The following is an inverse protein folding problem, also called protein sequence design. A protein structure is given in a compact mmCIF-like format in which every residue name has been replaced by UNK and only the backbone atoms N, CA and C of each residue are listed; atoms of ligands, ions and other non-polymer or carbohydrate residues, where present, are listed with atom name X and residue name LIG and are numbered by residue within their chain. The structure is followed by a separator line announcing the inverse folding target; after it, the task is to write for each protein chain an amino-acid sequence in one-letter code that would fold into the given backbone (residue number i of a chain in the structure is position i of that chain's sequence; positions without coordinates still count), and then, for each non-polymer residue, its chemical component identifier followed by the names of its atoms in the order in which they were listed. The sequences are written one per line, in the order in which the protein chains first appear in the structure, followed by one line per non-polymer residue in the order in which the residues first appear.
data_IF_925686315867
#
_entry.id   IF_925686315867
#
_cell.length_a   1.000
_cell.length_b   1.000
_cell.length_c   1.000
_cell.angle_alpha   90.00
_cell.angle_beta   90.00
_cell.angle_gamma   90.00
#
_symmetry.space_group_name_H-M   'P 1'
#
loop_
_entity.id
_entity.type
_entity.pdbx_description
1 polymer ?
#
# COMPACT_ATOMS: atom_id res chain seq x y z
N UNK A 1 -13.63 18.51 0.25
CA UNK A 1 -14.75 19.26 1.44
C UNK A 1 -14.07 20.76 1.58
N UNK A 2 -13.46 21.56 1.72
CA UNK A 2 -13.06 22.69 2.21
C UNK A 2 -13.21 23.61 1.13
N UNK A 3 -13.11 23.05 0.01
CA UNK A 3 -13.64 23.62 -1.44
C UNK A 3 -14.59 23.88 -1.55
N UNK A 4 -15.64 23.10 -0.78
CA UNK A 4 -17.18 23.20 -1.11
C UNK A 4 -17.79 21.36 -2.39
N UNK A 5 -16.03 21.01 -2.69
CA UNK A 5 -16.66 19.63 -3.01
C UNK A 5 -17.40 19.05 -2.14
N UNK A 6 -18.54 17.98 -2.56
CA UNK A 6 -19.04 16.62 -1.73
C UNK A 6 -17.62 15.52 -1.78
N UNK A 7 -17.31 15.03 -0.78
CA UNK A 7 -17.04 13.74 -0.69
C UNK A 7 -17.40 11.90 -0.56
N UNK A 8 -17.52 11.21 -1.55
CA UNK A 8 -18.25 10.22 -0.78
C UNK A 8 -17.05 9.39 -0.70
N UNK A 9 -16.76 8.58 0.70
CA UNK A 9 -15.68 7.45 1.30
C UNK A 9 -16.52 6.12 0.88
N UNK A 10 -15.93 5.18 -0.03
CA UNK A 10 -16.51 3.97 -0.71
C UNK A 10 -16.32 2.68 1.31
N UNK A 11 -16.86 2.18 1.15
CA UNK A 11 -16.61 1.26 1.97
C UNK A 11 -15.82 -0.15 1.47
N UNK A 12 -15.19 -0.44 2.45
CA UNK A 12 -14.24 -1.93 1.74
C UNK A 12 -14.74 -2.97 2.46
N UNK A 13 -14.51 -4.41 2.05
CA UNK A 13 -14.92 -5.25 2.63
C UNK A 13 -14.04 -5.64 3.66
N UNK A 14 -14.30 -6.97 4.16
CA UNK A 14 -12.83 -7.68 5.17
C UNK A 14 -11.76 -7.72 5.06
N UNK A 15 -11.40 -8.12 3.31
CA UNK A 15 -10.25 -7.91 2.81
C UNK A 15 -9.69 -6.51 2.23
N UNK A 16 -10.54 -5.53 2.63
CA UNK A 16 -9.84 -4.22 2.58
C UNK A 16 -10.03 -3.53 0.73
N UNK A 17 -10.85 -4.65 0.24
CA UNK A 17 -11.01 -3.93 -1.18
C UNK A 17 -12.49 -3.30 -1.55
N UNK A 18 -12.75 -2.27 -2.24
CA UNK A 18 -14.03 -1.62 -2.43
C UNK A 18 -14.68 -2.81 -3.50
N UNK A 19 -15.76 -2.07 -3.22
CA UNK A 19 -17.30 -3.38 -4.24
C UNK A 19 -17.36 -2.23 -5.52
N UNK A 20 -17.42 -2.99 -6.44
CA UNK A 20 -17.87 -2.33 -7.98
C UNK A 20 -19.06 -1.36 -7.70
N UNK A 21 -20.29 -2.73 -7.03
CA UNK A 21 -21.20 -1.67 -6.73
C UNK A 21 -21.47 -0.55 -5.77
N UNK A 22 -20.68 -0.57 -4.73
CA UNK A 22 -20.76 0.49 -4.23
C UNK A 22 -19.57 1.71 -4.87
N UNK A 23 -19.17 1.58 -5.67
CA UNK A 23 -18.88 2.52 -6.46
C UNK A 23 -19.85 2.83 -7.32
N UNK A 24 -20.61 1.90 -7.85
CA UNK A 24 -21.31 2.47 -8.88
C UNK A 24 -22.67 3.42 -8.57
N UNK A 25 -23.28 2.93 -7.38
CA UNK A 25 -24.25 3.47 -6.44
C UNK A 25 -23.60 5.02 -5.60
N UNK A 26 -22.40 5.14 -6.03
CA UNK A 26 -21.64 6.57 -5.26
C UNK A 26 -21.46 7.53 -6.82
N UNK A 27 -21.14 7.16 -7.40
CA UNK A 27 -20.84 7.77 -8.62
C UNK A 27 -22.56 8.63 -9.37
N UNK A 28 -22.61 9.98 -9.79
CA UNK A 28 -23.63 10.71 -10.42
C UNK A 28 -23.09 11.62 -11.30
N UNK A 29 -23.91 11.66 -12.30
CA UNK A 29 -23.56 12.98 -13.17
C UNK A 29 -22.79 13.88 -13.15
N UNK A 30 -22.78 14.17 -11.67
CA UNK A 30 -21.41 15.44 -11.35
C UNK A 30 -20.33 15.31 -11.16
N UNK A 31 -20.02 13.59 -10.73
CA UNK A 31 -18.75 12.86 -10.09
C UNK A 31 -17.48 13.56 -11.06
N UNK A 32 -17.06 14.29 -10.84
CA UNK A 32 -15.61 15.19 -11.76
C UNK A 32 -14.88 13.56 -11.07
N UNK A 33 -14.04 13.43 -9.96
CA UNK A 33 -12.74 12.69 -9.73
C UNK A 33 -13.23 11.43 -9.27
N UNK A 34 -13.02 10.13 -9.23
CA UNK A 34 -12.84 8.69 -8.26
C UNK A 34 -11.44 9.00 -7.95
N UNK A 35 -11.16 8.32 -6.52
CA UNK A 35 -9.82 8.31 -6.01
C UNK A 35 -9.27 7.18 -5.58
N UNK A 36 -8.41 6.10 -6.09
CA UNK A 36 -8.52 4.96 -5.36
C UNK A 36 -6.92 4.72 -5.41
N UNK A 37 -6.60 3.75 -4.12
CA UNK A 37 -4.92 3.47 -4.39
C UNK A 37 -4.76 2.40 -4.91
N UNK A 38 -3.96 2.11 -5.76
CA UNK A 38 -3.36 0.86 -6.11
C UNK A 38 -3.53 -0.42 -5.02
N UNK A 39 -2.54 -0.24 -4.00
CA UNK A 39 -1.96 -1.26 -3.05
C UNK A 39 -2.68 -0.54 -1.40
N UNK A 40 -3.06 -1.35 -1.08
CA UNK A 40 -3.50 -0.71 0.84
C UNK A 40 -1.74 -1.06 1.01
N UNK A 41 -1.69 0.60 1.88
CA UNK A 41 -0.05 0.59 2.08
C UNK A 41 0.38 -0.51 3.50
N UNK A 42 -1.09 -0.70 4.80
CA UNK A 42 -1.18 -1.58 5.76
C UNK A 42 -1.21 -2.65 5.71
N UNK A 43 -2.29 -3.53 4.60
CA UNK A 43 -2.59 -4.75 4.42
C UNK A 43 -1.65 -5.59 3.50
N UNK A 44 -1.79 -4.26 2.63
CA UNK A 44 -1.38 -4.96 1.16
C UNK A 44 -2.41 -5.40 0.23
N UNK A 45 -4.16 -4.86 0.52
CA UNK A 45 -4.80 -5.11 -0.73
C UNK A 45 -4.92 -4.55 -1.90
N UNK A 46 -5.08 -5.47 -2.78
CA UNK A 46 -4.95 -4.53 -4.26
C UNK A 46 -6.48 -4.34 -4.60
N UNK A 47 -6.67 -3.57 -5.03
CA UNK A 47 -8.29 -2.45 -5.77
C UNK A 47 -8.05 -3.16 -6.99
N UNK A 48 -9.15 -3.23 -7.81
CA UNK A 48 -9.90 -4.03 -8.53
C UNK A 48 -10.10 -2.42 -9.42
N UNK A 49 -8.94 -2.08 -10.24
CA UNK A 49 -8.29 -0.71 -10.56
C UNK A 49 -8.55 -1.06 -12.33
N UNK A 50 -8.69 -1.91 -12.93
CA UNK A 50 -9.04 -2.31 -14.47
C UNK A 50 -10.51 -2.37 -14.64
N UNK A 51 -11.27 -3.09 -13.51
CA UNK A 51 -12.71 -2.79 -13.31
C UNK A 51 -12.97 -1.63 -13.29
N UNK A 52 -12.50 -1.41 -11.71
CA UNK A 52 -13.18 0.13 -11.93
C UNK A 52 -13.03 1.37 -12.53
N UNK A 53 -12.37 1.19 -13.26
CA UNK A 53 -11.56 1.91 -14.53
C UNK A 53 -12.80 2.12 -15.27
N UNK A 54 -13.47 0.88 -16.26
CA UNK A 54 -13.95 0.38 -17.24
C UNK A 54 -15.44 0.80 -16.62
N UNK A 55 -15.74 1.07 -15.48
CA UNK A 55 -16.91 0.95 -14.64
C UNK A 55 -17.31 2.70 -14.73
N UNK A 56 -16.23 3.55 -14.37
CA UNK A 56 -16.28 4.65 -14.46
C UNK A 56 -16.48 5.55 -15.30
N UNK A 57 -15.58 4.88 -16.61
CA UNK A 57 -15.84 5.38 -18.03
C UNK A 57 -17.00 5.02 -18.58
N UNK A 58 -18.05 3.45 -18.23
CA UNK A 58 -19.00 3.50 -18.72
C UNK A 58 -20.16 4.28 -18.56
N UNK A 59 -20.04 4.92 -17.12
CA UNK A 59 -21.07 5.58 -16.28
C UNK A 59 -21.00 6.93 -16.43
N UNK A 60 -20.03 7.28 -16.68
CA UNK A 60 -19.17 8.89 -17.20
C UNK A 60 -18.18 9.07 -17.68
N UNK A 61 -17.84 9.09 -19.02
CA UNK A 61 -16.45 9.61 -19.57
C UNK A 61 -15.71 10.76 -19.07
N UNK A 62 -16.13 11.53 -18.26
CA UNK A 62 -16.22 12.78 -18.24
C UNK A 62 -15.29 12.59 -17.17
N UNK A 63 -15.60 12.18 -16.24
CA UNK A 63 -15.37 11.61 -14.67
C UNK A 63 -13.65 11.15 -14.94
N UNK A 64 -12.97 12.25 -14.04
CA UNK A 64 -11.19 11.58 -13.83
C UNK A 64 -11.33 9.93 -13.14
N UNK A 65 -10.50 9.63 -13.47
CA UNK A 65 -9.70 8.91 -12.70
C UNK A 65 -8.21 8.74 -12.32
N UNK A 66 -8.17 8.90 -10.74
CA UNK A 66 -7.02 8.95 -10.28
C UNK A 66 -6.67 7.51 -9.49
N UNK A 67 -5.59 6.84 -9.90
CA UNK A 67 -4.73 5.96 -8.64
C UNK A 67 -3.59 6.32 -8.58
N UNK A 68 -3.97 6.14 -6.45
CA UNK A 68 -1.87 6.21 -6.03
C UNK A 68 -1.61 4.64 -6.32
N UNK A 69 -0.64 4.95 -7.00
CA UNK A 69 0.33 3.83 -7.61
C UNK A 69 1.65 3.88 -6.72
N UNK A 70 1.35 4.45 -5.35
CA UNK A 70 2.85 4.79 -4.85
C UNK A 70 3.17 3.61 -3.80
N UNK A 71 2.24 2.35 -3.42
CA UNK A 71 2.54 1.10 -2.99
C UNK A 71 2.49 0.15 -4.62
N UNK A 72 1.80 0.34 -5.42
CA UNK A 72 1.37 -0.62 -6.71
C UNK A 72 2.79 -0.32 -7.44
N UNK A 73 3.59 0.70 -7.75
CA UNK A 73 4.48 1.01 -8.85
C UNK A 73 5.35 0.21 -8.86
N UNK A 74 5.92 -0.80 -9.81
CA UNK A 74 7.13 -1.74 -10.24
C UNK A 74 7.47 -2.42 -8.93
N UNK A 75 5.59 -3.12 -8.33
CA UNK A 75 5.59 -4.15 -7.87
C UNK A 75 4.27 -5.02 -8.27
N UNK A 76 3.49 -4.61 -9.55
CA UNK A 76 2.22 -4.36 -9.92
C UNK A 76 2.45 -4.38 -11.44
N UNK A 77 2.19 -4.62 -12.44
CA UNK A 77 1.77 -4.43 -13.64
C UNK A 77 0.87 -3.27 -13.85
N UNK A 78 1.38 -1.91 -14.10
CA UNK A 78 -0.01 -0.52 -14.60
C UNK A 78 -0.02 -0.30 -15.98
N UNK A 79 -0.69 -0.55 -16.33
CA UNK A 79 -0.93 0.20 -18.00
C UNK A 79 -1.85 1.05 -17.89
N UNK A 80 -1.84 2.17 -17.52
CA UNK A 80 -2.50 3.33 -17.40
C UNK A 80 -3.95 3.66 -18.45
N UNK A 81 -3.45 3.41 -20.21
CA UNK A 81 -4.33 3.72 -20.89
C UNK A 81 -5.76 2.52 -21.00
N UNK A 82 -5.20 1.22 -20.43
CA UNK A 82 -5.61 -0.22 -20.64
C UNK A 82 -6.39 -0.02 -19.73
N UNK A 83 -5.75 0.30 -18.29
CA UNK A 83 -6.94 0.65 -17.09
C UNK A 83 -7.97 1.92 -16.86
N UNK A 84 -7.79 2.95 -18.32
CA UNK A 84 -8.53 4.32 -17.91
C UNK A 84 -8.15 4.86 -17.18
N UNK A 85 -6.66 4.79 -17.00
CA UNK A 85 -6.15 6.15 -15.55
C UNK A 85 -6.20 7.01 -16.07
N UNK A 86 -6.59 8.48 -15.50
CA UNK A 86 -6.52 9.56 -15.76
C UNK A 86 -5.12 10.47 -15.49
N UNK A 87 -4.96 10.07 -13.85
CA UNK A 87 -3.71 10.34 -13.19
C UNK A 87 -3.52 9.42 -12.25
N UNK A 88 -2.05 9.63 -12.58
CA UNK A 88 -1.45 8.31 -11.45
C UNK A 88 -0.03 8.80 -10.94
N UNK A 89 -0.13 8.68 -9.52
CA UNK A 89 0.79 9.14 -8.38
C UNK A 89 1.28 8.15 -8.35
N UNK A 90 3.22 8.41 -8.15
CA UNK A 90 4.19 7.34 -7.73
C UNK A 90 5.15 8.36 -7.17
N UNK A 91 5.88 7.50 -5.96
CA UNK A 91 6.91 8.20 -5.42
C UNK A 91 8.38 6.93 -5.05
N UNK A 92 9.24 8.16 -5.68
CA UNK A 92 10.46 7.10 -5.96
C UNK A 92 11.39 6.84 -4.65
N UNK A 93 10.94 6.88 -3.35
CA UNK A 93 11.76 6.25 -2.56
C UNK A 93 11.24 4.89 -2.23
N UNK A 94 9.80 4.43 -3.07
CA UNK A 94 9.06 3.59 -2.82
C UNK A 94 9.52 2.22 -3.73
N UNK A 95 10.14 2.20 -4.66
CA UNK A 95 11.18 1.99 -5.46
C UNK A 95 12.51 1.83 -5.20
N UNK A 96 13.09 2.22 -4.52
CA UNK A 96 14.37 2.10 -4.10
C UNK A 96 15.46 3.42 -4.87
N UNK A 97 14.04 4.02 -5.82
CA UNK A 97 14.89 5.64 -5.99
C UNK A 97 15.25 6.88 -4.69
N UNK A 98 15.39 7.59 -5.19
CA UNK A 98 16.18 9.24 -4.11
C UNK A 98 14.74 9.35 -3.34
N UNK A 99 14.68 9.93 -2.41
CA UNK A 99 13.98 10.50 -1.49
C UNK A 99 13.47 12.23 -2.15
N UNK A 100 12.38 12.54 -2.05
CA UNK A 100 11.77 13.80 -2.67
C UNK A 100 11.87 13.93 -4.07
N UNK A 101 11.62 13.10 -4.75
CA UNK A 101 11.61 12.57 -6.54
C UNK A 101 9.88 11.79 -6.00
N UNK A 102 9.30 12.34 -7.74
CA UNK A 102 8.04 11.33 -7.49
C UNK A 102 8.05 11.52 -8.96
N UNK A 103 7.06 11.11 -9.79
CA UNK A 103 5.60 11.62 -10.96
C UNK A 103 3.94 11.41 -10.71
N UNK A 104 3.74 12.66 -11.51
CA UNK A 104 2.46 12.57 -11.86
C UNK A 104 2.55 12.28 -13.43
N UNK A 105 1.47 10.78 -13.67
CA UNK A 105 0.81 10.65 -14.59
C UNK A 105 0.11 11.71 -15.05
N UNK A 106 -0.27 12.15 -16.22
CA UNK A 106 -0.90 12.76 -16.55
C UNK A 106 -1.42 12.61 -17.95
N UNK A 107 -3.31 12.29 -18.23
CA UNK A 107 -3.47 11.82 -19.43
C UNK A 107 -3.57 13.01 -20.51
N UNK A 108 -3.50 12.66 -21.65
CA UNK A 108 -3.72 13.24 -23.00
C UNK A 108 -4.95 14.42 -22.95
N UNK A 109 -5.88 13.69 -22.29
CA UNK A 109 -7.29 14.76 -22.27
C UNK A 109 -7.20 15.52 -20.93
N UNK A 110 -6.42 15.16 -19.86
CA UNK A 110 -6.59 15.51 -18.84
C UNK A 110 -6.20 17.36 -18.61
N UNK A 111 -6.91 17.90 -18.05
CA UNK A 111 -6.22 19.84 -17.56
C UNK A 111 -6.53 20.24 -15.92
N UNK A 112 -5.80 20.04 -15.92
CA UNK A 112 -5.43 20.42 -14.42
C UNK A 112 -4.37 21.73 -14.38
N UNK A 113 -4.84 22.72 -13.53
CA UNK A 113 -4.70 23.90 -12.86
C UNK A 113 -2.81 23.94 -12.00
N UNK A 114 -1.67 24.41 -12.34
CA UNK A 114 -0.50 24.30 -11.47
C UNK A 114 -0.81 25.01 -10.33
N UNK A 115 -0.39 24.37 -9.20
CA UNK A 115 -0.59 24.94 -7.95
C UNK A 115 0.99 25.74 -7.36
N UNK A 116 1.96 25.05 -8.29
CA UNK A 116 3.11 26.31 -8.08
C UNK A 116 3.67 27.06 -9.27
N UNK A 117 3.26 28.31 -9.12
CA UNK A 117 3.43 29.00 -10.63
C UNK A 117 4.97 29.65 -10.15
N UNK A 118 5.44 30.01 -11.62
CA UNK A 118 6.50 30.85 -12.20
C UNK A 118 7.47 30.66 -13.64
N UNK A 119 7.96 29.55 -13.84
CA UNK A 119 9.13 29.49 -15.07
C UNK A 119 7.58 28.25 -15.57
N UNK A 120 7.95 27.86 -16.79
CA UNK A 120 7.31 26.52 -17.86
C UNK A 120 8.01 25.37 -17.94
N UNK A 121 8.62 25.04 -16.19
CA UNK A 121 9.08 23.81 -16.34
C UNK A 121 7.72 22.67 -16.20
N UNK A 122 7.98 21.88 -16.63
CA UNK A 122 7.01 20.10 -16.20
C UNK A 122 5.69 20.56 -17.47
N UNK A 123 6.27 21.14 -18.75
CA UNK A 123 4.83 21.81 -19.45
C UNK A 123 3.76 22.69 -19.10
N UNK A 124 4.64 23.69 -17.86
CA UNK A 124 3.90 24.41 -17.04
C UNK A 124 2.82 24.38 -15.90
N UNK A 125 2.96 22.56 -15.48
CA UNK A 125 2.29 22.28 -14.42
C UNK A 125 2.99 22.43 -13.12
N UNK A 126 4.17 22.77 -13.29
CA UNK A 126 5.36 22.72 -12.00
C UNK A 126 6.53 23.07 -12.33
N UNK A 127 6.06 24.13 -11.64
CA UNK A 127 7.55 25.58 -11.82
C UNK A 127 8.57 25.04 -10.68
N UNK A 128 9.91 25.65 -11.25
CA UNK A 128 10.87 25.07 -10.43
C UNK A 128 12.46 24.43 -11.77
N UNK A 129 13.26 24.77 -11.51
CA UNK A 129 14.28 23.87 -11.63
C UNK A 129 13.78 22.36 -11.73
N UNK A 130 14.28 21.68 -12.71
CA UNK A 130 14.21 20.32 -12.56
C UNK A 130 15.38 19.58 -11.52
N UNK A 131 14.97 18.61 -10.44
CA UNK A 131 16.20 17.81 -9.98
C UNK A 131 16.36 16.83 -10.74
N UNK A 132 17.05 17.16 -11.80
CA UNK A 132 17.65 16.02 -12.75
C UNK A 132 18.24 15.18 -11.91
N UNK A 133 19.59 14.90 -10.87
CA UNK A 133 19.51 13.89 -10.08
C UNK A 133 18.50 12.88 -10.04
N UNK A 134 17.66 13.77 -9.48
CA UNK A 134 16.70 12.90 -8.72
C UNK A 134 15.46 12.17 -10.00
N UNK A 135 15.61 13.01 -10.78
CA UNK A 135 14.43 12.28 -11.72
C UNK A 135 15.57 11.04 -12.87
N UNK A 136 16.72 10.95 -12.72
CA UNK A 136 17.64 9.64 -13.38
C UNK A 136 17.44 8.97 -12.41
N UNK A 137 17.72 9.51 -11.33
CA UNK A 137 17.71 8.07 -10.32
C UNK A 137 16.05 7.18 -10.15
N UNK A 138 15.64 7.86 -10.19
CA UNK A 138 14.16 7.77 -9.93
C UNK A 138 14.04 6.49 -11.82
N UNK A 139 13.90 6.94 -12.51
CA UNK A 139 14.18 6.06 -14.13
C UNK A 139 14.84 5.15 -13.91
N UNK A 140 15.96 5.37 -13.20
CA UNK A 140 17.06 4.20 -12.90
C UNK A 140 16.50 2.79 -12.56
N UNK A 141 16.02 3.62 -11.00
CA UNK A 141 14.98 2.38 -10.35
C UNK A 141 13.95 1.74 -10.69
N UNK A 142 13.09 2.76 -11.54
CA UNK A 142 12.35 2.10 -12.04
C UNK A 142 12.79 0.79 -13.40
N UNK A 143 13.66 1.30 -13.83
CA UNK A 143 14.09 0.40 -15.51
C UNK A 143 14.70 -0.98 -14.40
N UNK A 144 15.81 -1.00 -13.50
CA UNK A 144 16.12 -1.73 -12.79
C UNK A 144 14.85 -2.61 -12.28
N UNK A 145 13.88 -2.32 -11.74
CA UNK A 145 12.42 -3.04 -11.34
C UNK A 145 11.93 -4.13 -12.74
N UNK A 146 11.63 -2.95 -13.32
CA UNK A 146 10.78 -3.70 -14.67
C UNK A 146 11.92 -4.63 -15.75
N UNK A 147 13.09 -4.54 -15.57
CA UNK A 147 13.85 -5.49 -15.84
C UNK A 147 14.17 -6.84 -15.42
N UNK A 148 13.58 -6.92 -14.42
CA UNK A 148 13.53 -8.39 -13.43
C UNK A 148 12.77 -8.71 -12.93
N UNK A 149 11.30 -7.49 -13.44
CA UNK A 149 9.82 -7.95 -12.56
C UNK A 149 9.47 -9.72 -12.10
N UNK A 150 9.29 -10.11 -13.77
CA UNK A 150 8.72 -11.08 -12.86
C UNK A 150 9.64 -12.51 -11.79
N UNK A 151 10.89 -12.61 -11.88
CA UNK A 151 11.76 -13.04 -11.17
C UNK A 151 11.21 -12.65 -9.68
N UNK A 152 11.66 -11.26 -9.84
CA UNK A 152 11.35 -10.37 -8.50
C UNK A 152 9.90 -10.60 -7.72
N UNK A 153 8.44 -10.71 -8.68
CA UNK A 153 7.52 -10.77 -8.26
C UNK A 153 7.68 -12.28 -7.56
N UNK A 154 7.96 -13.21 -8.02
CA UNK A 154 8.19 -14.41 -7.61
C UNK A 154 8.96 -15.10 -6.94
N UNK A 155 9.73 -14.15 -6.32
CA UNK A 155 10.32 -14.34 -5.26
C UNK A 155 9.97 -14.30 -4.00
N UNK A 156 9.42 -12.78 -4.16
CA UNK A 156 8.50 -12.00 -3.26
C UNK A 156 7.30 -12.46 -2.57
N UNK A 157 6.39 -13.51 -3.59
CA UNK A 157 5.49 -14.57 -3.36
C UNK A 157 6.02 -15.46 -2.25
N UNK A 158 7.23 -16.19 -2.81
CA UNK A 158 7.62 -17.04 -1.55
C UNK A 158 8.38 -16.36 -0.74
N UNK A 159 8.58 -15.66 -0.34
CA UNK A 159 8.41 -14.85 1.04
C UNK A 159 7.59 -14.72 2.08
N UNK A 160 6.32 -14.21 1.26
CA UNK A 160 4.88 -13.86 1.90
C UNK A 160 5.08 -14.87 2.15
N UNK A 161 4.81 -16.19 1.07
CA UNK A 161 3.78 -17.55 1.62
C UNK A 161 4.60 -17.84 2.86
N UNK A 162 6.20 -18.62 2.73
CA UNK A 162 6.91 -18.53 3.65
C UNK A 162 6.94 -17.80 4.97
N UNK A 163 6.68 -17.00 5.00
CA UNK A 163 6.76 -15.81 6.57
C UNK A 163 5.18 -16.14 6.73
N UNK A 164 4.10 -16.05 6.13
CA UNK A 164 2.77 -16.37 6.62
C UNK A 164 2.49 -18.29 7.04
N UNK A 165 3.22 -18.95 6.35
CA UNK A 165 3.07 -20.29 7.24
C UNK A 165 3.98 -20.05 8.57
N UNK A 166 4.79 -20.03 8.78
CA UNK A 166 5.72 -19.52 9.55
C UNK A 166 4.71 -18.88 10.72
N UNK A 167 4.58 -17.90 10.37
CA UNK A 167 3.76 -16.76 11.71
C UNK A 167 2.07 -17.61 11.88
N UNK A 168 2.07 -18.42 11.26
CA UNK A 168 0.11 -18.84 11.75
C UNK A 168 0.75 -20.58 12.94
N UNK A 169 2.15 -20.33 12.67
CA UNK A 169 2.25 -21.76 14.23
C UNK A 169 2.23 -21.34 15.15
N UNK A 170 2.09 -19.79 15.67
CA UNK A 170 1.82 -19.08 16.69
C UNK A 170 0.47 -18.85 17.26
N UNK A 171 0.12 -19.29 18.29
CA UNK A 171 -0.92 -19.20 18.61
C UNK A 171 -1.31 -17.93 18.86
N UNK A 172 -3.30 -17.47 18.77
CA UNK A 172 -3.72 -15.93 18.61
C UNK A 172 -2.83 -15.17 17.73
N UNK A 173 -2.57 -15.44 16.93
CA UNK A 173 -2.32 -14.78 15.46
C UNK A 173 -3.00 -14.44 13.86
N UNK A 174 -2.91 -13.51 14.19
CA UNK A 174 -4.42 -13.03 12.97
C UNK A 174 -3.84 -12.49 11.28
N UNK A 175 -3.36 -12.95 10.38
CA UNK A 175 -3.04 -12.34 9.26
C UNK A 175 -4.18 -11.59 8.46
N UNK A 176 -4.11 -10.38 8.43
CA UNK A 176 -5.15 -9.78 8.07
C UNK A 176 -5.32 -9.10 6.58
N UNK A 177 -5.85 -8.67 5.85
CA UNK A 177 -6.23 -9.05 4.64
C UNK A 177 -6.09 -9.62 3.49
N UNK A 178 -6.31 -10.98 4.13
CA UNK A 178 -6.04 -11.62 3.21
C UNK A 178 -7.25 -11.87 2.58
N UNK A 179 -7.41 -12.86 1.40
CA UNK A 179 -8.43 -13.39 0.26
C UNK A 179 -8.98 -14.51 1.09
N UNK A 180 -10.14 -15.16 1.29
CA UNK A 180 -10.89 -16.21 1.36
C UNK A 180 -10.27 -17.75 0.66
N UNK A 181 -10.02 -17.59 -0.26
CA UNK A 181 -9.82 -18.28 -1.31
C UNK A 181 -8.15 -18.53 -1.68
N UNK A 182 -7.43 -17.32 -1.10
CA UNK A 182 -6.09 -17.06 -0.90
C UNK A 182 -5.43 -16.96 0.36
N UNK A 183 -5.25 -17.94 1.12
CA UNK A 183 -4.42 -18.14 2.41
C UNK A 183 -3.47 -18.15 2.73
N UNK A 184 -2.76 -17.73 1.38
CA UNK A 184 -1.10 -17.30 1.47
C UNK A 184 -0.78 -16.34 1.03
N UNK A 185 -1.61 -15.57 0.09
CA UNK A 185 -1.62 -13.99 0.39
C UNK A 185 -2.04 -13.70 -1.25
N UNK A 186 -2.07 -14.37 -1.99
CA UNK A 186 -2.59 -15.03 -3.53
C UNK A 186 -3.13 -13.52 -3.67
N UNK A 187 -3.29 -13.11 -4.65
CA UNK A 187 -4.39 -11.79 -5.20
C UNK A 187 -3.90 -10.43 -3.78
N UNK A 188 -2.99 -10.62 -2.80
CA UNK A 188 -2.93 -9.15 -2.89
C UNK A 188 -1.23 -8.87 -2.95
N UNK A 189 -0.68 -7.94 -2.38
CA UNK A 189 0.75 -7.17 -2.91
C UNK A 189 1.41 -8.02 -1.71
N UNK A 190 2.33 -8.76 -2.80
CA UNK A 190 3.94 -9.61 -2.28
C UNK A 190 4.35 -9.21 -1.33
N UNK A 191 4.81 -7.75 -1.12
CA UNK A 191 5.98 -7.62 -0.49
C UNK A 191 4.95 -6.60 0.64
N UNK A 192 3.64 -6.79 0.82
CA UNK A 192 2.98 -6.39 2.50
C UNK A 192 2.42 -7.61 3.16
N UNK A 193 2.79 -7.30 4.38
CA UNK A 193 1.77 -8.83 5.26
C UNK A 193 1.63 -8.07 6.76
N UNK A 194 0.66 -7.79 7.11
CA UNK A 194 -0.31 -7.08 8.26
C UNK A 194 -0.55 -8.40 9.40
N UNK A 195 -0.07 -8.14 10.49
CA UNK A 195 -0.26 -9.22 11.63
C UNK A 195 -1.16 -8.79 12.21
N UNK A 196 -1.75 -9.56 13.15
CA UNK A 196 -1.88 -8.85 14.81
C UNK A 196 -1.89 -10.18 15.79
N UNK A 197 -0.88 -9.87 17.04
CA UNK A 197 -0.55 -10.53 18.40
C UNK A 197 -1.20 -10.32 19.09
N UNK A 198 -2.20 -11.03 19.44
CA UNK A 198 -3.32 -10.80 20.59
C UNK A 198 -2.41 -11.50 22.05
N UNK A 199 -2.93 -10.35 22.56
CA UNK A 199 -1.88 -10.00 24.24
C UNK A 199 -0.91 -9.40 23.71
N UNK A 200 -0.44 -9.03 23.03
CA UNK A 200 1.21 -8.10 22.65
C UNK A 200 1.06 -7.11 22.10
N UNK A 201 1.45 -6.02 22.65
CA UNK A 201 1.35 -4.76 22.45
C UNK A 201 2.50 -4.28 21.46
N UNK A 202 1.57 -3.53 19.92
CA UNK A 202 2.86 -3.46 18.55
C UNK A 202 3.65 -2.67 18.77
N UNK A 203 4.15 -1.60 20.10
CA UNK A 203 5.15 -0.98 19.93
C UNK A 203 5.93 -1.48 20.82
N UNK A 204 5.59 -2.85 21.85
CA UNK A 204 6.98 -3.22 22.33
C UNK A 204 7.49 -4.86 21.23
N UNK A 205 6.34 -5.09 21.01
CA UNK A 205 6.87 -6.63 19.74
C UNK A 205 7.88 -5.75 18.97
N UNK A 206 7.73 -4.11 18.21
CA UNK A 206 8.45 -3.52 17.36
C UNK A 206 9.83 -3.23 17.90
N UNK A 207 9.94 -2.60 18.95
CA UNK A 207 11.41 -2.61 19.79
C UNK A 207 12.09 -3.91 19.76
N UNK A 208 11.40 -4.75 20.35
CA UNK A 208 12.24 -6.20 21.27
C UNK A 208 12.56 -6.85 19.77
N UNK A 209 11.88 -6.59 18.51
CA UNK A 209 12.41 -7.32 16.98
C UNK A 209 13.79 -5.85 16.41
N UNK A 210 13.34 -4.78 16.77
CA UNK A 210 14.49 -3.86 16.52
C UNK A 210 15.77 -3.97 16.90
N UNK A 211 15.97 -3.88 18.25
CA UNK A 211 16.83 -4.95 18.95
C UNK A 211 17.17 -6.45 18.63
N UNK A 212 16.86 -7.00 17.55
CA UNK A 212 17.41 -8.26 16.83
C UNK A 212 17.67 -7.93 15.84
N UNK A 213 17.63 -6.46 15.53
CA UNK A 213 17.72 -6.10 13.66
C UNK A 213 16.75 -6.01 12.96
N UNK A 214 15.85 -6.50 13.34
CA UNK A 214 14.68 -6.36 12.04
C UNK A 214 13.16 -5.42 12.33
N UNK A 215 13.58 -4.25 11.52
CA UNK A 215 12.79 -3.60 11.18
C UNK A 215 11.23 -3.54 10.90
N UNK A 216 10.67 -3.03 11.27
CA UNK A 216 9.04 -3.29 11.11
C UNK A 216 8.21 -2.38 11.36
N UNK A 217 6.75 -2.21 11.11
CA UNK A 217 6.03 -0.75 11.16
C UNK A 217 5.08 -1.61 12.40
N UNK A 218 4.78 -0.60 13.57
CA UNK A 218 3.56 -0.61 14.41
C UNK A 218 2.62 0.47 13.36
N UNK A 219 1.00 0.09 12.98
CA UNK A 219 -0.02 1.22 12.44
C UNK A 219 0.69 2.03 11.28
N UNK A 220 0.17 2.70 10.87
CA UNK A 220 0.41 3.61 9.38
C UNK A 220 1.93 3.91 10.33
N UNK A 221 3.02 4.44 9.55
CA UNK A 221 4.50 4.83 9.73
C UNK A 221 3.82 6.86 9.87
N UNK A 222 2.94 7.17 8.71
CA UNK A 222 2.87 8.58 8.77
C UNK A 222 2.25 9.01 9.68
N UNK A 223 1.66 8.57 10.93
CA UNK A 223 1.04 8.97 12.07
C UNK A 223 1.49 8.71 13.71
N UNK A 224 3.23 9.27 13.16
CA UNK A 224 4.12 9.03 14.41
C UNK A 224 3.90 10.09 15.50
N UNK A 225 3.38 11.07 15.22
CA UNK A 225 3.29 12.27 15.58
C UNK A 225 1.99 12.42 16.74
N UNK A 226 0.97 11.85 16.26
CA UNK A 226 -0.25 11.46 17.03
C UNK A 226 -0.91 9.64 16.94
N UNK A 227 -0.50 9.15 18.12
CA UNK A 227 -1.07 7.06 17.50
C UNK A 227 -2.56 7.66 17.91
N UNK A 228 -3.07 7.24 16.64
CA UNK A 228 -4.18 6.96 16.17
C UNK A 228 -4.41 5.56 15.64
N UNK A 229 -5.23 4.65 15.84
CA UNK A 229 -6.41 3.02 15.87
C UNK A 229 -6.32 3.41 14.09
N UNK A 230 -5.57 2.53 13.46
CA UNK A 230 -5.86 2.75 12.08
C UNK A 230 -6.76 2.62 11.23
N UNK A 231 -7.26 3.64 10.37
CA UNK A 231 -8.46 3.87 9.68
C UNK A 231 -9.11 2.38 8.72
N UNK A 232 -7.56 1.96 8.64
CA UNK A 232 -7.71 0.60 7.44
C UNK A 232 -7.77 -0.76 8.22
N UNK A 233 -7.39 -0.88 9.44
CA UNK A 233 -7.69 -1.85 10.26
C UNK A 233 -9.42 -1.60 10.60
N UNK A 234 -9.80 -0.37 11.05
CA UNK A 234 -11.12 -0.52 11.53
C UNK A 234 -11.82 -0.67 10.34
N UNK A 235 -11.47 -0.19 9.56
CA UNK A 235 -12.41 -0.19 8.19
C UNK A 235 -12.79 -1.40 7.64
N UNK A 236 -11.92 -2.98 7.84
CA UNK A 236 -11.76 -4.17 7.72
C UNK A 236 -12.22 -4.80 8.74
N UNK A 237 -12.96 -4.08 10.22
CA UNK A 237 -13.73 -5.08 11.05
C UNK A 237 -12.30 -5.28 12.02
N UNK A 238 -11.11 -5.32 12.22
CA UNK A 238 -10.39 -5.92 13.31
C UNK A 238 -10.96 -5.55 14.17
N UNK A 239 -11.11 -6.81 15.39
CA UNK A 239 -11.68 -6.46 16.91
C UNK A 239 -10.33 -5.25 17.23
N UNK A 240 -11.42 -4.32 18.00
CA UNK A 240 -10.64 -2.92 18.87
C UNK A 240 -9.35 -3.54 19.63
N UNK A 241 -9.42 -4.73 20.50
CA UNK A 241 -7.97 -5.34 21.14
C UNK A 241 -6.96 -5.83 20.45
N UNK A 242 -7.50 -5.90 18.84
CA UNK A 242 -6.41 -5.88 18.06
C UNK A 242 -5.44 -5.03 17.10
N UNK A 243 -6.35 -4.04 17.18
CA UNK A 243 -5.43 -2.85 16.79
C UNK A 243 -4.22 -2.18 16.93
N UNK A 244 -4.09 -1.88 18.78
CA UNK A 244 -2.98 -1.72 18.74
C UNK A 244 -1.89 -3.15 19.36
N UNK A 245 -1.88 -4.09 18.65
CA UNK A 245 -1.77 -5.14 18.65
C UNK A 245 -0.85 -5.94 17.19
N UNK A 246 -0.96 -4.70 16.37
CA UNK A 246 -1.00 -5.39 14.72
C UNK A 246 0.55 -4.44 14.15
N UNK A 247 1.45 -5.75 13.55
CA UNK A 247 2.76 -4.87 13.07
C UNK A 247 2.44 -5.43 11.12
N UNK A 248 3.04 -4.57 10.86
CA UNK A 248 3.12 -4.48 9.17
C UNK A 248 4.56 -5.05 8.99
N UNK A 249 4.97 -6.29 8.60
CA UNK A 249 6.13 -6.76 7.35
C UNK A 249 6.17 -6.25 6.28
N UNK A 250 7.31 -5.67 5.81
CA UNK A 250 7.50 -5.16 4.41
C UNK A 250 8.23 -5.67 3.91
N UNK A 251 8.45 -6.60 2.74
CA UNK A 251 9.50 -6.84 2.18
C UNK A 251 9.63 -6.18 0.79
N UNK A 252 11.59 -6.42 0.44
CA UNK A 252 11.86 -5.85 -1.02
C UNK A 252 12.77 -7.00 -1.62
N UNK A 253 12.71 -6.51 -2.76
CA UNK A 253 13.80 -7.50 -3.81
C UNK A 253 14.55 -7.79 -3.43
N UNK A 254 15.52 -7.17 -2.45
CA UNK A 254 16.27 -7.98 -1.73
C UNK A 254 16.10 -8.60 -0.47
N UNK A 255 15.10 -9.31 -0.30
CA UNK A 255 14.59 -9.79 0.81
C UNK A 255 14.62 -11.23 0.40
N UNK A 256 15.12 -12.07 1.28
CA UNK A 256 15.25 -13.59 1.50
C UNK A 256 14.87 -14.48 2.23
N UNK A 257 14.60 -15.65 1.61
CA UNK A 257 14.18 -16.75 2.61
C UNK A 257 14.57 -17.00 3.78
N UNK A 258 16.19 -16.65 4.14
CA UNK A 258 16.86 -17.10 5.50
C UNK A 258 16.56 -15.92 5.84
N UNK A 259 16.47 -14.51 5.65
CA UNK A 259 16.06 -13.43 6.54
C UNK A 259 14.34 -13.74 6.87
N UNK A 260 13.83 -14.23 6.14
CA UNK A 260 11.94 -14.95 6.37
C UNK A 260 12.50 -15.55 7.83
N UNK A 261 13.45 -16.82 7.95
CA UNK A 261 13.59 -17.69 8.76
C UNK A 261 13.94 -16.72 10.21
N UNK A 262 14.95 -16.12 9.69
CA UNK A 262 15.50 -15.05 11.22
C UNK A 262 14.57 -14.37 11.51
N UNK A 263 13.68 -13.64 11.21
CA UNK A 263 12.22 -13.07 11.19
C UNK A 263 11.55 -13.97 12.27
N UNK A 264 10.97 -15.22 11.67
CA UNK A 264 10.17 -16.08 11.97
C UNK A 264 10.73 -16.55 13.34
N UNK A 265 11.99 -16.87 13.89
CA UNK A 265 12.78 -17.61 14.71
C UNK A 265 12.67 -16.24 16.10
N UNK A 266 13.28 -15.10 15.65
CA UNK A 266 12.62 -14.06 16.69
C UNK A 266 11.50 -13.89 17.36
N UNK A 267 10.46 -13.91 15.99
CA UNK A 267 8.62 -14.09 16.37
C UNK A 267 8.91 -15.07 17.30
N UNK A 268 8.91 -16.32 17.16
CA UNK A 268 8.70 -17.34 18.33
C UNK A 268 9.55 -17.12 19.69
N UNK A 269 10.52 -16.59 19.93
CA UNK A 269 10.92 -16.79 21.01
C UNK A 269 10.48 -15.55 21.57
N UNK A 270 10.12 -14.06 20.77
CA UNK A 270 9.36 -13.05 21.42
C UNK A 270 8.50 -12.91 21.93
N UNK A 271 7.13 -13.32 21.02
CA UNK A 271 5.94 -13.18 21.11
C UNK A 271 5.18 -14.00 22.37
N UNK A 272 5.51 -15.08 22.61
CA UNK A 272 5.12 -15.92 23.96
C UNK A 272 5.91 -15.52 25.40
N UNK A 273 7.25 -14.82 25.02
CA UNK A 273 7.61 -14.06 26.01
C UNK A 273 6.74 -12.98 26.68
N UNK A 274 6.96 -11.90 25.76
CA UNK A 274 5.79 -10.70 25.98
C UNK A 274 4.74 -11.11 26.64
N UNK A 275 3.55 -11.94 26.13
CA UNK A 275 2.83 -12.34 26.54
C UNK A 275 2.34 -12.78 27.83
N UNK A 276 3.49 -13.16 28.41
CA UNK A 276 3.94 -13.86 30.35
C UNK A 276 3.60 -12.37 30.73
N UNK A 277 4.35 -11.23 30.56
CA UNK A 277 4.13 -10.24 31.11
C UNK A 277 2.86 -9.54 30.81
N UNK A 278 2.41 -9.43 29.89
CA UNK A 278 1.04 -9.02 29.58
C UNK A 278 -0.27 -9.22 30.62
N UNK A 279 0.00 -10.30 30.72
CA UNK A 279 -0.94 -11.43 32.13
C UNK A 279 -0.89 -10.44 33.39
N UNK A 280 -0.22 -9.46 33.83
CA UNK A 280 -0.22 -9.57 34.96
C UNK A 280 -1.00 -7.23 35.32
#
# INVERSE_FOLDING_TARGET
ETQGYRVTYLPVDPCGRIRLEDLRRAMTPETILVSIMHTNNEIGALQPIEEAGALIKQMNPDTLFHVDAVQGFGKSRIYPKKMHIDLLSVSGHKIHGPKGVGLLYVGERVKIQPIVFGGGQQQNLRSGTENVPGIAGLAKAAEMLYSHFDEDHARLCACKRRFIEGVRELDQVTVNGLLPDAPYGEGTAAHIVSVSFAGVRSEVLLHALEDKGIYVSAGSACSAHKPQPSATLKAIGIDKSLLDSTIRFSFSVFTTEEEIDVCLQALYNIVPMLRRYSRR
#
